data_IF_524729930187
#
_entry.id   IF_524729930187
#
_cell.length_a   1.000
_cell.length_b   1.000
_cell.length_c   1.000
_cell.angle_alpha   90.00
_cell.angle_beta   90.00
_cell.angle_gamma   90.00
#
_symmetry.space_group_name_H-M   'P 1'
#
loop_
_entity.id
_entity.type
_entity.pdbx_description
1 polymer ?
#
# COMPACT_ATOMS: atom_id res chain seq x y z
N UNK A 1 5.69 -18.80 5.60
CA UNK A 1 4.19 -18.06 4.90
C UNK A 1 4.96 -16.86 4.02
N UNK A 2 6.38 -16.62 3.78
CA UNK A 2 6.44 -15.25 2.75
C UNK A 2 7.10 -16.02 1.69
N UNK A 3 6.93 -17.37 1.03
CA UNK A 3 8.46 -17.49 -0.09
C UNK A 3 7.52 -18.07 -1.02
N UNK A 4 6.18 -18.10 -0.83
CA UNK A 4 5.11 -18.31 -2.18
C UNK A 4 4.73 -17.86 -3.23
N UNK A 5 5.18 -15.78 -3.01
CA UNK A 5 4.88 -15.33 -4.16
C UNK A 5 5.42 -14.99 -5.12
N UNK A 6 7.02 -15.31 -5.05
CA UNK A 6 8.37 -15.31 -5.62
C UNK A 6 8.09 -15.92 -6.99
N UNK A 7 7.13 -17.30 -7.04
CA UNK A 7 6.89 -17.75 -8.43
C UNK A 7 5.77 -17.31 -9.45
N UNK A 8 4.83 -16.47 -9.14
CA UNK A 8 3.80 -16.12 -10.08
C UNK A 8 4.34 -15.20 -11.50
N UNK A 9 3.87 -15.87 -12.21
CA UNK A 9 3.86 -14.96 -13.50
C UNK A 9 3.80 -13.62 -13.16
N UNK A 10 4.11 -12.21 -13.60
CA UNK A 10 3.50 -11.03 -13.36
C UNK A 10 2.12 -11.01 -13.61
N UNK A 11 1.96 -11.23 -14.82
CA UNK A 11 0.34 -11.58 -15.55
C UNK A 11 -0.67 -11.97 -14.59
N UNK A 12 -0.56 -13.55 -13.83
CA UNK A 12 -1.05 -13.95 -13.19
C UNK A 12 -1.70 -12.83 -11.50
N UNK A 13 -0.15 -12.21 -11.14
CA UNK A 13 0.26 -11.48 -10.10
C UNK A 13 -1.28 -10.47 -10.47
N UNK A 14 -1.05 -9.47 -11.66
CA UNK A 14 -1.91 -8.46 -11.98
C UNK A 14 -2.96 -9.21 -12.44
N UNK A 15 -3.52 -10.39 -12.44
CA UNK A 15 -5.23 -10.78 -12.84
C UNK A 15 -5.53 -10.83 -11.59
N UNK A 16 -5.08 -11.08 -10.77
CA UNK A 16 -5.95 -11.78 -9.27
C UNK A 16 -5.32 -10.36 -8.58
N UNK A 17 -4.76 -9.28 -8.92
CA UNK A 17 -4.58 -7.87 -8.43
C UNK A 17 -6.05 -7.09 -9.29
N UNK A 18 -6.57 -7.36 -10.40
CA UNK A 18 -7.57 -6.82 -11.54
C UNK A 18 -9.03 -7.52 -10.59
N UNK A 19 -9.05 -8.75 -10.25
CA UNK A 19 -10.27 -9.57 -9.76
C UNK A 19 -10.56 -9.43 -8.40
N UNK A 20 -9.71 -9.79 -7.44
CA UNK A 20 -10.07 -9.31 -5.61
C UNK A 20 -10.40 -8.62 -5.14
N UNK A 21 -9.64 -7.03 -5.21
CA UNK A 21 -9.69 -6.19 -4.26
C UNK A 21 -9.67 -4.73 -5.01
N UNK A 22 -10.59 -3.81 -4.64
CA UNK A 22 -10.15 -2.24 -4.91
C UNK A 22 -9.10 -1.59 -3.67
N UNK A 23 -9.22 -2.31 -2.70
CA UNK A 23 -8.31 -2.14 -1.69
C UNK A 23 -7.15 -3.01 -1.47
N UNK A 24 -6.08 -2.40 -1.35
CA UNK A 24 -4.25 -3.65 -0.89
C UNK A 24 -4.50 -3.10 0.50
N UNK A 25 -5.05 -4.83 1.05
CA UNK A 25 -4.88 -4.99 2.40
C UNK A 25 -3.56 -5.68 2.46
N UNK A 26 -2.47 -4.66 2.60
CA UNK A 26 -1.44 -5.10 2.95
C UNK A 26 -0.92 -4.29 4.24
N UNK A 27 -0.57 -5.76 4.78
CA UNK A 27 -0.45 -6.06 6.20
C UNK A 27 1.17 -5.49 6.45
N UNK A 28 1.52 -4.71 6.65
CA UNK A 28 3.03 -4.35 6.38
C UNK A 28 3.69 -4.01 7.94
N UNK A 29 4.57 -4.94 8.17
CA UNK A 29 5.42 -5.22 9.55
C UNK A 29 6.26 -4.09 9.06
N UNK A 30 6.98 -3.25 9.41
CA UNK A 30 7.86 -2.07 9.64
C UNK A 30 9.64 -2.77 8.61
N UNK A 31 9.58 -3.76 8.51
CA UNK A 31 10.57 -3.88 8.51
C UNK A 31 10.30 -4.90 6.74
N UNK A 32 9.56 -5.27 6.02
CA UNK A 32 8.69 -5.27 4.94
C UNK A 32 8.35 -4.40 3.91
N UNK A 33 8.09 -3.07 4.77
CA UNK A 33 7.91 -1.81 3.91
C UNK A 33 8.76 -1.40 2.62
N UNK A 34 9.74 -1.54 2.86
CA UNK A 34 10.72 -1.21 1.51
C UNK A 34 10.52 -2.24 0.59
N UNK A 35 10.89 -3.38 0.37
CA UNK A 35 10.65 -4.11 -0.83
C UNK A 35 8.98 -4.15 -1.60
N UNK A 36 8.57 -3.92 -0.94
CA UNK A 36 6.81 -3.45 -1.39
C UNK A 36 6.61 -2.74 -1.70
N UNK A 37 6.93 -1.65 -1.04
CA UNK A 37 6.78 0.10 -1.50
C UNK A 37 7.07 0.06 -2.63
N UNK A 38 8.37 -0.44 -3.20
CA UNK A 38 8.70 -0.27 -4.46
C UNK A 38 8.15 -0.56 -5.27
N UNK A 39 8.03 -2.32 -4.98
CA UNK A 39 6.79 -2.80 -5.96
C UNK A 39 5.25 -2.24 -6.17
N UNK A 40 5.34 -1.63 -4.89
CA UNK A 40 3.71 -0.92 -4.85
C UNK A 40 3.61 0.49 -5.72
N UNK A 41 4.85 1.26 -5.26
CA UNK A 41 4.98 2.21 -6.56
C UNK A 41 4.97 1.98 -8.38
N UNK A 42 5.69 0.59 -8.77
CA UNK A 42 6.05 0.29 -9.90
C UNK A 42 4.42 -0.03 -10.11
N UNK A 43 3.23 -0.24 -9.69
CA UNK A 43 2.20 -0.61 -10.31
C UNK A 43 1.67 0.37 -10.29
N UNK A 44 1.70 1.21 -9.48
CA UNK A 44 1.19 2.32 -9.33
C UNK A 44 1.98 3.28 -10.92
N UNK A 45 2.91 3.70 -10.98
CA UNK A 45 3.25 4.09 -12.20
C UNK A 45 3.16 3.72 -13.80
N UNK A 46 3.27 2.18 -13.52
CA UNK A 46 2.71 1.48 -14.79
C UNK A 46 1.19 1.64 -15.02
N UNK A 47 -0.06 2.18 -14.21
CA UNK A 47 -1.13 2.39 -14.54
C UNK A 47 -1.91 0.99 -14.26
N UNK A 48 -1.16 0.04 -13.12
CA UNK A 48 -1.73 -1.12 -12.93
C UNK A 48 -2.98 -1.28 -11.72
N UNK A 49 -2.96 -0.08 -11.14
CA UNK A 49 -3.62 0.36 -10.07
C UNK A 49 -5.26 0.66 -10.55
N UNK A 50 -6.35 0.15 -10.22
CA UNK A 50 -7.74 0.79 -11.00
C UNK A 50 -7.67 2.34 -10.27
N UNK A 51 -8.64 3.02 -10.91
CA UNK A 51 -9.16 4.60 -10.33
C UNK A 51 -9.88 4.34 -8.87
N UNK A 52 -9.47 4.83 -8.19
CA UNK A 52 -9.94 4.84 -6.42
C UNK A 52 -9.09 3.90 -5.21
N UNK A 53 -7.83 3.32 -6.17
CA UNK A 53 -7.42 2.54 -5.12
C UNK A 53 -6.05 2.96 -4.55
N UNK A 54 -6.33 2.76 -3.43
CA UNK A 54 -5.49 3.33 -1.77
C UNK A 54 -4.68 2.51 -1.37
N UNK A 55 -3.77 2.69 -1.06
CA UNK A 55 -2.80 1.94 0.08
C UNK A 55 -2.79 2.06 1.57
N UNK A 56 -3.25 1.52 2.24
CA UNK A 56 -3.37 1.29 3.69
C UNK A 56 -2.40 0.94 4.34
N UNK A 57 -1.46 1.04 5.18
CA UNK A 57 -0.66 0.57 6.38
C UNK A 57 -1.13 0.44 7.39
N UNK A 58 -1.14 -1.13 7.80
CA UNK A 58 -1.86 -1.32 9.06
C UNK A 58 -0.58 -1.52 10.08
N UNK A 59 -0.62 -0.88 11.30
CA UNK A 59 0.81 -1.84 12.33
C UNK A 59 0.03 -1.61 13.22
N UNK A 60 0.83 -1.80 14.64
CA UNK A 60 0.73 -1.27 15.87
C UNK A 60 1.21 -0.25 16.42
N UNK A 61 2.43 0.07 16.06
CA UNK A 61 3.09 1.96 15.97
C UNK A 61 1.87 2.56 15.46
N UNK A 62 1.60 3.73 16.87
CA UNK A 62 0.68 4.26 16.09
C UNK A 62 2.12 5.27 15.95
N UNK A 63 2.07 5.85 14.02
CA UNK A 63 2.40 6.87 13.08
C UNK A 63 1.81 7.62 12.72
N UNK A 64 1.79 8.65 12.49
CA UNK A 64 1.16 10.29 11.87
C UNK A 64 1.28 9.81 10.68
N UNK A 65 0.61 10.14 9.84
CA UNK A 65 -0.14 10.42 8.09
C UNK A 65 1.22 11.01 7.95
N UNK A 66 2.14 11.90 8.28
CA UNK A 66 3.27 12.52 8.07
C UNK A 66 4.61 11.62 7.93
N UNK A 67 4.79 10.94 9.53
CA UNK A 67 6.05 9.47 9.35
C UNK A 67 5.75 8.76 8.67
N UNK A 68 4.76 8.47 8.31
CA UNK A 68 4.72 7.09 7.76
C UNK A 68 4.90 7.77 5.97
N UNK A 69 4.38 9.13 5.69
CA UNK A 69 4.85 9.28 4.27
C UNK A 69 6.52 9.21 4.27
N UNK A 70 7.42 10.19 5.23
CA UNK A 70 8.59 10.27 5.33
C UNK A 70 9.31 8.71 5.40
N UNK A 71 8.54 7.72 6.10
CA UNK A 71 9.14 6.52 5.95
C UNK A 71 8.86 6.04 4.14
N UNK A 72 7.58 5.94 3.60
CA UNK A 72 7.41 5.58 2.68
C UNK A 72 8.87 6.18 1.38
N UNK A 73 8.80 7.04 1.64
CA UNK A 73 10.09 7.96 0.71
C UNK A 73 11.37 7.45 1.45
N UNK A 74 11.76 7.30 2.64
CA UNK A 74 13.13 6.81 2.75
C UNK A 74 13.26 4.94 2.49
N UNK A 75 12.33 4.48 2.24
CA UNK A 75 12.65 3.15 2.08
C UNK A 75 12.40 2.97 0.38
N UNK A 76 11.63 3.81 -0.34
CA UNK A 76 11.08 3.23 -1.36
C UNK A 76 12.70 3.87 -2.63
N UNK A 77 12.66 2.86 -3.30
CA UNK A 77 13.97 3.06 -4.51
C UNK A 77 13.11 3.63 -5.87
N UNK A 78 13.16 4.83 -5.85
CA UNK A 78 12.59 5.25 -6.88
C UNK A 78 13.14 5.93 -8.00
N UNK A 79 13.17 5.74 -9.26
CA UNK A 79 14.09 5.58 -10.52
C UNK A 79 13.84 7.12 -10.50
N UNK A 80 15.51 7.33 -10.66
CA UNK A 80 16.12 8.54 -11.08
C UNK A 80 15.79 9.32 -12.26
N UNK A 81 14.85 8.90 -12.80
CA UNK A 81 14.14 9.69 -14.40
C UNK A 81 12.68 10.01 -14.31
N UNK A 82 12.16 11.01 -14.85
CA UNK A 82 12.43 12.47 -14.56
C UNK A 82 11.19 13.06 -13.93
N UNK A 83 9.97 12.27 -13.51
CA UNK A 83 9.04 13.03 -13.32
C UNK A 83 8.88 13.08 -11.82
N UNK A 84 9.55 14.11 -11.14
CA UNK A 84 9.46 14.49 -9.79
C UNK A 84 8.57 14.48 -8.82
N UNK A 85 7.38 14.45 -9.56
CA UNK A 85 6.10 14.54 -9.05
C UNK A 85 5.26 13.22 -8.50
N UNK A 86 5.62 12.70 -9.59
CA UNK A 86 4.99 11.03 -8.93
C UNK A 86 5.21 10.73 -7.93
N UNK A 87 6.54 10.71 -6.90
CA UNK A 87 5.91 9.90 -5.75
C UNK A 87 5.30 10.87 -4.54
N UNK A 88 4.87 12.04 -4.96
CA UNK A 88 4.23 13.11 -4.05
C UNK A 88 2.99 12.91 -4.22
N UNK A 89 2.12 12.46 -5.75
CA UNK A 89 0.78 11.77 -6.53
C UNK A 89 0.67 10.32 -5.41
N UNK A 90 2.15 9.99 -5.61
CA UNK A 90 1.67 8.11 -4.73
C UNK A 90 1.49 8.42 -3.27
N UNK A 91 2.11 9.21 -2.95
CA UNK A 91 1.82 9.26 -1.78
C UNK A 91 -0.13 9.98 -0.82
N UNK A 92 -0.54 10.42 -1.97
CA UNK A 92 -2.07 11.10 -1.62
C UNK A 92 -2.94 9.83 -1.76
N UNK A 93 -2.31 8.76 -2.47
CA UNK A 93 -3.23 7.81 -2.23
C UNK A 93 -2.53 6.47 -1.14
N UNK A 94 -1.52 7.19 -0.33
CA UNK A 94 -1.32 6.33 1.02
C UNK A 94 -1.73 6.88 2.26
N UNK A 95 -2.42 5.70 3.23
CA UNK A 95 -2.87 6.03 4.38
C UNK A 95 -1.94 5.04 5.17
N UNK A 96 -1.73 5.45 6.82
CA UNK A 96 -1.69 4.43 7.68
C UNK A 96 -2.99 4.60 8.74
N UNK A 97 -3.39 3.28 9.60
CA UNK A 97 -3.61 3.09 10.42
C UNK A 97 -3.19 2.64 11.69
N UNK A 98 -3.27 2.84 13.01
CA UNK A 98 -2.40 1.94 14.21
C UNK A 98 -3.97 1.17 14.63
N UNK A 99 -3.50 -0.29 14.64
CA UNK A 99 -4.18 -1.05 15.51
C UNK A 99 -3.65 -2.34 15.98
N UNK A 100 -4.20 -3.18 16.55
CA UNK A 100 -3.66 -4.90 17.53
C UNK A 100 -4.02 -5.21 16.56
N UNK A 101 -3.43 -6.58 16.63
CA UNK A 101 -3.69 -7.66 15.52
C UNK A 101 -4.61 -8.78 16.59
N UNK A 102 -5.22 -8.50 17.66
CA UNK A 102 -5.95 -9.78 18.72
C UNK A 102 -7.24 -8.41 19.03
N UNK A 103 -7.45 -7.42 18.88
CA UNK A 103 -8.70 -6.84 19.05
C UNK A 103 -9.90 -6.50 17.69
N UNK A 104 -11.50 -6.85 17.92
CA UNK A 104 -11.33 -7.12 16.72
C UNK A 104 -12.32 -5.58 16.46
N UNK A 105 -12.23 -4.82 17.26
CA UNK A 105 -12.48 -3.20 17.27
C UNK A 105 -11.72 -2.66 16.41
N UNK A 106 -10.40 -3.08 16.22
CA UNK A 106 -9.36 -2.48 15.03
C UNK A 106 -9.22 -2.85 14.02
N UNK A 107 -9.59 -4.24 13.42
CA UNK A 107 -10.19 -4.88 12.46
C UNK A 107 -11.60 -3.85 12.13
N UNK A 108 -12.66 -3.59 12.88
CA UNK A 108 -13.96 -2.58 12.39
C UNK A 108 -13.21 -1.43 12.36
N UNK A 109 -12.25 -0.94 12.47
CA UNK A 109 -12.21 0.53 12.58
C UNK A 109 -10.78 0.37 11.08
N UNK A 110 -10.18 -0.67 10.85
CA UNK A 110 -9.53 -0.94 9.56
C UNK A 110 -11.12 -0.75 8.42
N UNK A 111 -11.73 -2.05 8.54
CA UNK A 111 -12.53 -2.44 7.46
C UNK A 111 -13.47 -0.91 6.94
N UNK A 112 -13.61 0.28 7.93
CA UNK A 112 -13.86 1.74 7.64
C UNK A 112 -13.40 2.49 6.88
N UNK A 113 -12.05 2.41 7.24
CA UNK A 113 -11.13 3.19 6.73
C UNK A 113 -10.72 2.31 5.21
N UNK A 114 -10.56 0.97 4.89
CA UNK A 114 -10.66 0.63 3.57
C UNK A 114 -12.14 1.37 2.90
N UNK A 115 -13.13 0.87 3.50
CA UNK A 115 -14.76 1.96 2.54
C UNK A 115 -14.45 3.04 2.26
N UNK A 116 -14.14 4.27 3.20
CA UNK A 116 -13.47 5.30 3.03
C UNK A 116 -13.06 5.85 1.77
N UNK A 117 -11.49 5.22 1.88
CA UNK A 117 -10.41 4.72 0.68
C UNK A 117 -10.98 4.35 -0.37
N UNK A 118 -12.22 3.53 0.00
CA UNK A 118 -12.78 3.03 -1.67
C UNK A 118 -13.63 4.36 -2.31
N UNK A 119 -13.70 5.35 -1.87
CA UNK A 119 -14.49 6.14 -2.35
C UNK A 119 -13.91 7.74 -3.21
N UNK A 120 -12.79 7.63 -2.79
CA UNK A 120 -11.28 8.38 -3.86
C UNK A 120 -11.42 8.27 -4.70
N UNK A 121 -11.69 9.01 -5.87
CA UNK A 121 -11.77 9.74 -6.76
C UNK A 121 -10.69 10.05 -7.49
#
# INVERSE_FOLDING_TARGET
MVEELARYPVQDVIDKFKYEKKVFEHYMKTAELGNNISCTFGLYRNGFLSEGSGIIGYARSNLSLQEFHNRLLEYAIFPTNPIKEQPMEFLKICTNISGQYDKDDDYKRLNKTVEEVEKWK
#
